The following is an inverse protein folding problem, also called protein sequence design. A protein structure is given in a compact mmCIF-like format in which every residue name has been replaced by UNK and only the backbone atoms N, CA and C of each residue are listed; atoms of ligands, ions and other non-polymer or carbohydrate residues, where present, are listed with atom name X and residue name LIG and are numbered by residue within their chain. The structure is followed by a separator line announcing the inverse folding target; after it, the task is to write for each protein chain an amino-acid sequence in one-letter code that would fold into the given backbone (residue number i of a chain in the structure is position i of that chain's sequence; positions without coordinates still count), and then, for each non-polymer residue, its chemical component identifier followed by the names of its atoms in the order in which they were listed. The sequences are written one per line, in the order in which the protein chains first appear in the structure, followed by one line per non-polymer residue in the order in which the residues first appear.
data_IF_025664151997
#
_entry.id   IF_025664151997
#
_cell.length_a   1.000
_cell.length_b   1.000
_cell.length_c   1.000
_cell.angle_alpha   90.00
_cell.angle_beta   90.00
_cell.angle_gamma   90.00
#
_symmetry.space_group_name_H-M   'P 1'
#
loop_
_entity.id
_entity.type
_entity.pdbx_description
1 polymer ?
#
# COMPACT_ATOMS: atom_id res chain seq x y z
N UNK A 1 15.78 7.90 0.47
CA UNK A 1 14.86 7.65 -0.82
C UNK A 1 14.36 9.19 -0.42
N UNK A 2 14.03 9.60 -1.22
CA UNK A 2 12.97 10.78 -1.67
C UNK A 2 12.58 10.14 -2.48
N UNK A 3 10.43 10.68 -2.28
CA UNK A 3 9.74 11.10 -3.32
C UNK A 3 8.84 12.07 -3.09
N UNK A 4 8.39 12.70 -4.11
CA UNK A 4 7.19 13.77 -4.26
C UNK A 4 6.37 13.05 -3.99
N UNK A 5 4.86 13.73 -3.70
CA UNK A 5 3.99 13.47 -3.29
C UNK A 5 3.13 13.38 -4.58
N UNK A 6 2.37 12.80 -4.61
CA UNK A 6 1.52 12.24 -5.99
C UNK A 6 -0.13 12.43 -6.08
N UNK A 7 -0.67 12.83 -6.78
CA UNK A 7 -1.97 12.82 -7.04
C UNK A 7 -2.56 11.46 -6.84
N UNK A 8 -3.51 11.25 -6.16
CA UNK A 8 -4.23 9.74 -6.32
C UNK A 8 -5.57 9.91 -6.65
N UNK A 9 -5.40 8.61 -8.01
CA UNK A 9 -6.72 8.23 -8.92
C UNK A 9 -7.83 8.35 -8.45
N UNK A 10 -9.00 8.56 -8.84
CA UNK A 10 -10.52 8.33 -8.64
C UNK A 10 -10.50 9.26 -7.11
N UNK A 11 -9.64 10.51 -6.72
CA UNK A 11 -10.45 11.31 -6.37
C UNK A 11 -11.02 12.58 -6.36
N UNK A 12 -11.83 13.03 -5.64
CA UNK A 12 -12.95 13.94 -6.16
C UNK A 12 -12.19 15.36 -6.24
N UNK A 13 -10.76 15.33 -5.97
CA UNK A 13 -10.11 16.52 -5.96
C UNK A 13 -8.61 16.57 -6.69
N UNK A 14 -8.60 16.25 -7.86
CA UNK A 14 -7.17 15.94 -8.04
C UNK A 14 -6.08 17.13 -8.19
N UNK A 15 -6.56 18.18 -7.36
CA UNK A 15 -5.63 19.69 -6.88
C UNK A 15 -4.76 18.90 -5.99
N UNK A 16 -5.17 18.27 -5.19
CA UNK A 16 -4.32 17.23 -4.00
C UNK A 16 -3.45 16.66 -4.21
N UNK A 17 -2.31 16.99 -3.66
CA UNK A 17 -0.87 15.85 -3.93
C UNK A 17 -1.54 15.28 -2.39
N UNK A 18 -0.66 14.01 -2.42
CA UNK A 18 -0.84 13.30 -1.21
C UNK A 18 0.73 12.34 -0.94
N UNK A 19 0.95 12.09 0.30
CA UNK A 19 2.18 10.84 0.43
C UNK A 19 1.94 9.41 -0.05
N UNK A 20 1.97 9.36 -1.48
CA UNK A 20 2.16 7.82 -1.82
C UNK A 20 3.18 7.59 -2.63
N UNK A 21 3.87 6.31 -2.82
CA UNK A 21 5.03 5.97 -3.40
C UNK A 21 4.75 4.58 -4.59
N UNK A 22 5.42 4.90 -5.18
CA UNK A 22 5.40 3.65 -6.07
C UNK A 22 5.75 2.38 -5.51
N UNK A 23 5.21 1.10 -5.42
CA UNK A 23 6.24 0.08 -4.94
C UNK A 23 5.77 -0.80 -6.10
N UNK A 24 7.03 -1.79 -5.94
CA UNK A 24 7.37 -2.94 -7.19
C UNK A 24 6.53 -4.23 -6.56
N UNK A 25 5.49 -4.93 -6.77
CA UNK A 25 5.01 -6.20 -6.42
C UNK A 25 5.84 -7.29 -6.83
N UNK A 26 6.18 -7.91 -5.83
CA UNK A 26 6.74 -9.45 -6.70
C UNK A 26 5.91 -9.87 -7.30
N UNK A 27 6.34 -10.42 -8.37
CA UNK A 27 5.20 -11.18 -9.73
C UNK A 27 4.98 -10.14 -10.57
N UNK A 28 5.21 -8.75 -9.92
CA UNK A 28 4.37 -8.16 -11.05
C UNK A 28 5.72 -6.89 -11.61
N UNK A 29 6.67 -7.09 -11.85
CA UNK A 29 7.67 -5.95 -11.63
C UNK A 29 7.62 -4.95 -12.80
N UNK A 30 6.99 -5.23 -13.90
CA UNK A 30 6.53 -4.08 -14.68
C UNK A 30 5.26 -2.76 -14.25
N UNK A 31 4.21 -3.37 -13.24
CA UNK A 31 3.43 -2.20 -12.58
C UNK A 31 3.27 -2.11 -11.41
N UNK A 32 4.43 -0.62 -11.53
CA UNK A 32 4.34 -0.16 -10.10
C UNK A 32 2.95 -0.06 -9.63
N UNK A 33 3.32 -0.14 -7.92
CA UNK A 33 1.29 -0.49 -7.32
C UNK A 33 1.70 0.93 -6.24
N UNK A 34 0.45 2.19 -7.06
CA UNK A 34 0.86 3.26 -5.96
C UNK A 34 0.11 2.85 -4.79
N UNK A 35 0.81 3.55 -3.80
CA UNK A 35 0.43 3.29 -2.51
C UNK A 35 0.62 4.43 -1.35
N UNK A 36 -0.59 4.51 -0.92
CA UNK A 36 -0.81 6.17 -0.16
C UNK A 36 -0.36 5.71 1.50
N UNK A 37 0.69 6.38 1.73
CA UNK A 37 1.19 6.00 3.18
C UNK A 37 -0.05 6.52 4.49
N UNK A 38 -0.16 5.36 4.68
CA UNK A 38 -1.49 5.90 5.69
C UNK A 38 -1.00 5.67 7.11
N UNK A 39 -0.95 6.39 8.33
CA UNK A 39 -0.46 6.37 9.66
C UNK A 39 -1.76 5.53 10.44
N UNK A 40 -3.04 5.81 9.89
CA UNK A 40 -4.37 5.27 10.61
C UNK A 40 -4.76 4.31 10.17
N UNK A 41 -3.95 3.20 9.43
CA UNK A 41 -4.10 2.00 8.88
C UNK A 41 -2.95 1.25 9.54
N UNK A 42 -3.75 0.18 10.15
CA UNK A 42 -2.82 -0.37 11.09
C UNK A 42 -2.00 -2.10 10.07
N UNK A 43 -2.73 -2.21 9.07
CA UNK A 43 -2.63 -3.20 8.54
C UNK A 43 -1.81 -2.62 6.82
N UNK A 44 -0.98 -2.84 6.07
CA UNK A 44 -1.19 -2.88 4.22
C UNK A 44 -2.79 -3.50 3.83
N UNK A 45 -3.19 -2.63 2.94
CA UNK A 45 -4.25 -3.29 2.57
C UNK A 45 -4.13 -2.55 1.14
N UNK A 46 -4.23 -3.80 0.30
CA UNK A 46 -4.57 -3.88 -1.20
C UNK A 46 -5.74 -4.05 -1.81
N UNK A 47 -5.78 -4.29 -3.46
CA UNK A 47 -6.91 -4.70 -3.94
C UNK A 47 -7.02 -6.16 -3.78
N UNK A 48 -7.80 -6.92 -3.93
CA UNK A 48 -7.20 -8.43 -3.82
C UNK A 48 -7.10 -8.67 -5.72
N UNK A 49 -7.09 -8.33 -6.72
CA UNK A 49 -6.66 -8.00 -7.68
C UNK A 49 -5.44 -8.12 -7.99
N UNK A 50 -4.60 -7.66 -6.82
CA UNK A 50 -3.08 -7.39 -6.49
C UNK A 50 -2.16 -9.13 -6.34
N UNK A 51 -3.50 -9.54 -5.82
CA UNK A 51 -3.01 -11.11 -5.45
C UNK A 51 -2.72 -11.88 -6.40
N UNK A 52 -4.28 -11.62 -7.14
CA UNK A 52 -4.30 -12.52 -8.72
C UNK A 52 -3.45 -12.10 -9.34
N UNK A 53 -2.34 -11.06 -9.73
CA UNK A 53 -1.72 -10.58 -11.00
C UNK A 53 -0.65 -10.85 -9.86
N UNK A 54 0.17 -10.97 -9.32
CA UNK A 54 1.00 -11.29 -8.33
C UNK A 54 1.26 -12.94 -8.63
N UNK A 55 -0.04 -13.53 -8.86
CA UNK A 55 0.05 -15.08 -8.53
C UNK A 55 0.19 -15.60 -7.19
N UNK A 56 -0.92 -14.77 -6.53
CA UNK A 56 -0.64 -15.36 -5.21
C UNK A 56 -2.04 -16.40 -4.58
N UNK A 57 -1.97 -17.15 -4.28
CA UNK A 57 -3.26 -18.19 -3.66
C UNK A 57 -3.42 -17.82 -2.58
N UNK A 58 -5.07 -17.28 -2.10
CA UNK A 58 -5.66 -16.88 -1.43
C UNK A 58 -6.38 -17.80 -0.36
N UNK A 59 -6.89 -18.75 -1.40
CA UNK A 59 -7.75 -19.90 -1.16
C UNK A 59 -7.32 -20.45 0.39
N UNK A 60 -6.31 -21.05 0.64
CA UNK A 60 -6.37 -21.37 2.41
C UNK A 60 -6.34 -20.04 3.47
N UNK A 61 -6.31 -19.19 3.26
CA UNK A 61 -6.23 -18.30 4.18
C UNK A 61 -7.69 -17.71 4.58
N UNK A 62 -7.96 -17.09 6.12
CA UNK A 62 -9.13 -16.69 6.64
C UNK A 62 -9.82 -15.71 5.82
N UNK A 63 -10.65 -15.45 5.31
CA UNK A 63 -11.68 -14.12 5.40
C UNK A 63 -11.89 -13.43 6.36
N UNK A 64 -11.67 -12.23 6.86
CA UNK A 64 -12.19 -11.15 7.27
C UNK A 64 -13.31 -9.78 6.88
N UNK A 65 -14.49 -9.66 7.21
CA UNK A 65 -15.06 -8.62 7.21
C UNK A 65 -14.37 -7.52 7.32
N UNK A 66 -14.36 -6.50 6.91
CA UNK A 66 -13.88 -4.96 7.46
C UNK A 66 -14.70 -4.20 7.04
N UNK A 67 -14.99 -2.91 7.89
CA UNK A 67 -15.23 -1.80 7.32
C UNK A 67 -13.76 -0.46 7.68
N UNK A 68 -13.96 0.08 6.38
CA UNK A 68 -13.27 1.07 5.82
C UNK A 68 -13.90 2.31 5.57
N UNK A 69 -13.35 3.19 6.16
CA UNK A 69 -13.81 4.59 5.45
C UNK A 69 -15.09 4.88 4.57
N UNK A 70 -16.68 4.60 4.60
CA UNK A 70 -17.62 4.44 4.20
C UNK A 70 -17.72 2.99 3.46
N UNK A 71 -17.44 2.02 3.16
CA UNK A 71 -17.39 0.67 2.35
C UNK A 71 -16.76 -0.49 3.40
N UNK A 72 -17.54 -1.50 3.14
CA UNK A 72 -17.40 -2.66 3.70
C UNK A 72 -16.51 -3.89 2.51
N UNK A 73 -15.68 -4.86 2.91
CA UNK A 73 -15.10 -5.19 2.20
C UNK A 73 -14.19 -6.37 2.71
N UNK A 74 -14.22 -7.48 2.00
CA UNK A 74 -13.44 -9.00 2.75
C UNK A 74 -12.16 -8.87 2.53
N UNK A 75 -11.21 -9.71 3.56
CA UNK A 75 -10.18 -9.11 3.78
C UNK A 75 -9.20 -10.47 3.59
N UNK A 76 -8.46 -11.04 3.18
CA UNK A 76 -7.61 -12.35 3.22
C UNK A 76 -6.33 -12.04 3.13
N UNK A 77 -5.32 -12.25 4.13
CA UNK A 77 -3.79 -11.82 4.34
C UNK A 77 -3.15 -12.68 3.46
N UNK A 78 -1.76 -12.89 3.43
CA UNK A 78 -0.81 -13.21 2.93
C UNK A 78 0.50 -12.50 2.62
N UNK A 79 1.52 -12.56 3.03
CA UNK A 79 2.68 -12.53 3.13
C UNK A 79 2.65 -11.98 1.70
N UNK A 80 3.62 -10.35 1.22
CA UNK A 80 4.24 -10.05 0.20
C UNK A 80 5.30 -9.66 0.03
N UNK A 81 6.59 -9.96 -0.77
CA UNK A 81 7.32 -9.45 -1.00
C UNK A 81 7.32 -8.08 -2.04
N UNK A 82 7.87 -7.14 -1.49
CA UNK A 82 7.46 -5.32 -2.33
C UNK A 82 8.69 -5.22 -2.35
N UNK A 83 9.08 -4.24 -3.42
CA UNK A 83 10.15 -3.28 -3.40
C UNK A 83 9.81 -1.69 -3.57
N UNK A 84 10.86 -1.18 -2.70
CA UNK A 84 10.53 0.60 -2.67
C UNK A 84 11.97 1.05 -3.10
N UNK A 85 11.99 1.93 -4.39
CA UNK A 85 13.86 2.19 -4.47
C UNK A 85 14.53 0.95 -4.57
N UNK A 86 15.20 1.46 -4.00
CA UNK A 86 16.66 0.05 -3.66
C UNK A 86 16.21 -1.23 -2.61
N UNK A 87 15.28 -1.17 -1.84
CA UNK A 87 15.27 -1.55 -0.95
C UNK A 87 13.60 -2.77 -0.62
N UNK A 88 13.86 -4.31 -0.65
CA UNK A 88 13.16 -5.04 -0.93
C UNK A 88 12.93 -5.57 1.00
N UNK A 89 11.69 -5.49 1.27
CA UNK A 89 11.07 -6.21 2.32
C UNK A 89 9.79 -7.13 1.82
N UNK A 90 9.45 -8.11 2.89
CA UNK A 90 8.26 -9.30 2.91
C UNK A 90 7.45 -8.83 4.14
N UNK A 91 6.25 -8.38 4.07
CA UNK A 91 5.28 -8.16 5.04
C UNK A 91 4.03 -8.75 4.88
N UNK A 92 3.44 -8.68 5.69
CA UNK A 92 1.95 -9.10 5.83
C UNK A 92 0.76 -7.78 4.45
N UNK A 93 0.09 -8.46 3.81
CA UNK A 93 -0.83 -7.86 3.27
C UNK A 93 -2.14 -8.11 3.36
N UNK A 94 -3.32 -7.32 3.84
CA UNK A 94 -4.67 -7.85 3.31
C UNK A 94 -4.82 -7.38 2.45
N UNK A 95 -5.45 -8.69 1.67
CA UNK A 95 -6.00 -8.37 0.03
C UNK A 95 -7.42 -8.27 0.60
N UNK A 96 -7.75 -7.24 0.01
CA UNK A 96 -9.24 -6.79 -0.29
C UNK A 96 -10.36 -6.85 -1.30
N UNK A 97 -11.49 -7.26 -1.20
CA UNK A 97 -12.56 -7.17 -2.23
C UNK A 97 -13.83 -7.23 -1.32
N UNK A 98 -14.79 -6.25 -2.47
CA UNK A 98 -14.48 -5.51 -3.12
C UNK A 98 -13.57 -4.42 -2.54
N UNK A 99 -12.47 -3.66 -3.54
CA UNK A 99 -11.52 -2.52 -3.58
C UNK A 99 -11.81 -1.45 -4.17
N UNK A 100 -12.50 -0.17 -4.15
CA UNK A 100 -13.18 0.39 -4.41
C UNK A 100 -11.76 1.78 -5.09
N UNK A 101 -10.93 1.42 -4.14
CA UNK A 101 -9.92 2.55 -4.35
C UNK A 101 -9.01 2.64 -5.88
N UNK A 102 -8.49 3.67 -6.15
CA UNK A 102 -7.39 3.19 -7.69
C UNK A 102 -5.78 3.16 -6.85
N UNK A 103 -5.95 3.36 -5.48
CA UNK A 103 -4.78 2.91 -5.20
C UNK A 103 -4.65 2.45 -3.87
N UNK A 104 -3.27 1.74 -3.06
CA UNK A 104 -3.32 0.67 -2.04
C UNK A 104 -2.55 1.24 -0.45
N UNK A 105 -2.92 1.42 0.23
CA UNK A 105 -2.60 1.56 1.74
C UNK A 105 -1.55 0.80 2.44
N UNK A 106 -0.27 1.68 2.69
CA UNK A 106 0.47 0.91 3.76
C UNK A 106 0.25 1.46 4.87
N UNK A 107 0.20 0.33 6.16
CA UNK A 107 -0.41 0.67 7.19
C UNK A 107 1.07 0.67 8.30
N UNK A 108 0.85 0.38 9.54
CA UNK A 108 1.96 0.67 10.48
C UNK A 108 2.78 -0.96 10.42
N UNK A 109 2.06 -2.06 10.51
CA UNK A 109 2.74 -3.18 10.69
C UNK A 109 3.34 -3.57 9.55
N UNK A 110 3.07 -3.23 8.34
CA UNK A 110 3.36 -3.97 6.87
C UNK A 110 4.24 -2.56 6.15
N UNK A 111 4.83 -1.48 6.89
CA UNK A 111 5.48 -0.41 6.36
C UNK A 111 6.03 0.36 7.27
N UNK A 112 5.45 0.59 8.60
CA UNK A 112 6.10 1.26 9.50
C UNK A 112 6.77 0.95 10.34
N UNK A 113 6.73 -0.43 10.43
CA UNK A 113 7.80 -0.77 11.49
C UNK A 113 9.05 -1.32 10.63
N UNK A 114 9.11 -0.80 9.41
CA UNK A 114 10.47 -1.23 8.42
C UNK A 114 10.79 -0.18 7.90
N UNK A 115 10.06 1.03 8.11
CA UNK A 115 10.72 2.45 7.35
C UNK A 115 10.57 3.43 8.26
N UNK A 116 11.74 4.34 8.40
CA UNK A 116 11.90 5.56 9.10
C UNK A 116 10.73 6.45 7.97
N UNK A 117 9.85 7.32 8.35
CA UNK A 117 9.46 8.32 7.31
C UNK A 117 9.62 9.46 7.68
N UNK A 118 10.01 10.45 7.24
CA UNK A 118 9.77 12.27 6.98
C UNK A 118 8.63 12.88 6.29
N UNK A 119 7.35 13.11 6.54
CA UNK A 119 6.65 13.56 5.72
C UNK A 119 7.18 15.20 5.60
N UNK A 120 7.67 15.88 4.20
CA UNK A 120 7.19 17.50 4.28
C UNK A 120 6.81 17.89 3.23
N UNK A 121 5.65 18.27 3.63
CA UNK A 121 4.29 18.14 3.28
C UNK A 121 4.26 19.80 2.66
N UNK A 122 4.92 20.58 3.29
CA UNK A 122 5.07 21.99 3.10
C UNK A 122 6.01 21.99 1.60
N UNK A 123 6.65 21.41 1.39
CA UNK A 123 7.56 21.08 -0.02
C UNK A 123 6.94 19.93 -0.71
N UNK A 124 6.24 19.16 -0.30
CA UNK A 124 5.41 18.00 -1.15
C UNK A 124 6.69 16.96 -1.40
N UNK A 125 7.12 16.44 -0.04
CA UNK A 125 8.27 15.65 -0.15
C UNK A 125 8.02 14.23 0.97
N UNK A 126 8.68 13.20 0.71
CA UNK A 126 8.74 12.36 1.57
C UNK A 126 10.15 11.90 1.42
N UNK A 127 10.68 11.60 2.49
CA UNK A 127 11.85 11.05 3.02
C UNK A 127 11.66 9.84 3.54
N UNK A 128 12.50 8.43 3.63
CA UNK A 128 12.30 7.67 3.36
C UNK A 128 13.61 6.57 3.51
N UNK A 129 13.89 6.33 5.16
CA UNK A 129 15.20 5.27 5.33
C UNK A 129 14.64 4.09 6.18
N UNK A 130 15.04 2.96 5.21
CA UNK A 130 14.78 1.69 6.40
C UNK A 130 15.04 1.56 7.70
N UNK A 131 14.70 0.95 8.51
CA UNK A 131 14.56 1.42 9.52
C UNK A 131 15.96 0.06 10.03
N UNK A 132 16.77 -0.09 10.92
CA UNK A 132 18.28 -0.81 10.93
C UNK A 132 17.79 -1.06 12.27
#
# INVERSE_FOLDING_TARGET
MKFPFKELPGTLSSDYLRPAVPVIVEGIPRAPQLCLLDTGALHNRFGAWTAEAAGIDLSDADEQRVAMGGFVTNARQAPLGMTLGGFTWEAPVWFCDPWPLAFHLLGQEGFFLWFNVRLRAAVYEIDITPET
#
